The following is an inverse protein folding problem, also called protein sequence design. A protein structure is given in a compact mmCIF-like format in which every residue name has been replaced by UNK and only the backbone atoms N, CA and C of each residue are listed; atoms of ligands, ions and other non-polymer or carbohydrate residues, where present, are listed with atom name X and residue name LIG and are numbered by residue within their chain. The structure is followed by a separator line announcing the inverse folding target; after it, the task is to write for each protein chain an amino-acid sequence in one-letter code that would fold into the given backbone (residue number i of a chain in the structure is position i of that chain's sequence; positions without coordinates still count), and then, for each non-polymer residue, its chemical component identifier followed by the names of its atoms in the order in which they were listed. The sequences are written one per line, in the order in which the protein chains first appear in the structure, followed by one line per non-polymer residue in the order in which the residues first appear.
data_IF_050884119775
#
_entry.id   IF_050884119775
#
_cell.length_a   1.000
_cell.length_b   1.000
_cell.length_c   1.000
_cell.angle_alpha   90.00
_cell.angle_beta   90.00
_cell.angle_gamma   90.00
#
_symmetry.space_group_name_H-M   'P 1'
#
loop_
_entity.id
_entity.type
_entity.pdbx_description
1 polymer ?
#
# COMPACT_ATOMS: atom_id res chain seq x y z
N UNK A 1 -16.43 -2.39 -0.80
CA UNK A 1 -17.64 -1.92 -1.92
C UNK A 1 -18.80 -1.27 -1.10
N UNK A 2 -19.44 -0.62 -1.22
CA UNK A 2 -20.67 -0.50 -0.13
C UNK A 2 -21.70 0.83 -1.57
N UNK A 3 -23.47 0.46 -0.85
CA UNK A 3 -24.39 1.39 -2.00
C UNK A 3 -23.70 3.10 -2.07
N UNK A 4 -23.09 3.77 -0.87
CA UNK A 4 -22.28 4.67 -1.19
C UNK A 4 -23.05 6.22 -0.66
N UNK A 5 -24.11 5.99 0.16
CA UNK A 5 -24.81 7.45 0.65
C UNK A 5 -24.00 8.24 0.75
N UNK A 6 -23.46 8.04 1.75
CA UNK A 6 -22.29 9.29 2.29
C UNK A 6 -21.50 10.04 0.89
N UNK A 7 -21.76 9.60 -0.23
CA UNK A 7 -20.95 10.39 -1.10
C UNK A 7 -22.14 11.26 -2.44
N UNK A 8 -23.30 11.17 -1.33
CA UNK A 8 -24.13 11.57 -2.03
C UNK A 8 -24.15 13.30 -2.06
N UNK A 9 -23.55 14.00 -1.68
CA UNK A 9 -23.20 15.07 -1.46
C UNK A 9 -22.15 15.38 -2.09
N UNK A 10 -21.18 14.64 -2.28
CA UNK A 10 -20.29 14.98 -3.62
C UNK A 10 -19.81 14.62 -4.85
N UNK A 11 -20.77 14.01 -5.24
CA UNK A 11 -21.15 12.66 -6.57
C UNK A 11 -22.37 12.71 -6.63
N UNK A 12 -23.51 13.40 -7.71
CA UNK A 12 -24.63 13.08 -7.89
C UNK A 12 -24.88 12.03 -8.59
N UNK A 13 -24.15 11.41 -9.54
CA UNK A 13 -24.47 9.76 -9.95
C UNK A 13 -23.92 8.85 -8.66
N UNK A 14 -23.90 8.75 -7.94
CA UNK A 14 -23.72 8.52 -6.58
C UNK A 14 -25.47 7.97 -6.11
N UNK A 15 -26.13 9.01 -5.94
CA UNK A 15 -27.31 8.79 -5.91
C UNK A 15 -28.26 7.85 -6.81
N UNK A 16 -28.77 8.83 -7.97
CA UNK A 16 -28.78 8.08 -9.25
C UNK A 16 -28.57 6.53 -9.29
N UNK A 17 -27.18 6.07 -9.17
CA UNK A 17 -27.19 4.58 -8.93
C UNK A 17 -27.32 3.57 -7.94
N UNK A 18 -28.38 4.80 -6.52
CA UNK A 18 -28.83 3.79 -5.34
C UNK A 18 -29.76 3.14 -5.92
N UNK A 19 -29.86 1.59 -5.08
CA UNK A 19 -31.19 1.28 -4.50
C UNK A 19 -31.10 0.56 -3.08
N UNK A 20 -32.44 -0.04 -2.82
CA UNK A 20 -32.48 -0.88 -1.93
C UNK A 20 -32.11 -2.52 -2.23
N UNK A 21 -32.45 -2.62 -3.32
CA UNK A 21 -31.32 -3.81 -4.49
C UNK A 21 -30.50 -4.13 -4.42
N UNK A 22 -29.30 -2.64 -4.49
CA UNK A 22 -28.04 -2.58 -4.71
C UNK A 22 -27.51 -2.05 -2.59
N UNK A 23 -28.49 -2.34 -2.05
CA UNK A 23 -27.74 -1.70 -0.40
C UNK A 23 -27.53 -3.74 -0.71
N UNK A 24 -28.35 -4.40 -0.48
CA UNK A 24 -28.41 -5.88 -0.27
C UNK A 24 -27.62 -6.40 -1.09
N UNK A 25 -27.45 -5.98 -2.14
CA UNK A 25 -26.05 -6.53 -3.25
C UNK A 25 -25.26 -6.30 -2.63
N UNK A 26 -24.43 -5.23 -1.92
CA UNK A 26 -23.35 -4.90 -1.12
C UNK A 26 -23.11 -5.66 -0.03
N UNK A 27 -24.28 -5.49 0.46
CA UNK A 27 -24.14 -6.08 1.86
C UNK A 27 -23.74 -7.93 1.76
N UNK A 28 -24.32 -8.68 0.53
CA UNK A 28 -24.00 -9.94 0.30
C UNK A 28 -22.26 -9.94 0.01
N UNK A 29 -21.74 -9.03 -1.02
CA UNK A 29 -20.23 -8.87 -1.37
C UNK A 29 -19.70 -8.35 -0.02
N UNK A 30 -20.09 -7.47 0.92
CA UNK A 30 -19.58 -7.26 1.77
C UNK A 30 -19.25 -8.54 2.78
N UNK A 31 -19.72 -9.40 3.15
CA UNK A 31 -19.79 -10.65 4.18
C UNK A 31 -19.11 -11.93 3.02
N UNK A 32 -18.94 -11.75 1.93
CA UNK A 32 -18.10 -12.57 1.55
C UNK A 32 -16.43 -12.00 1.62
N UNK A 33 -16.56 -10.90 1.58
CA UNK A 33 -14.73 -10.29 1.62
C UNK A 33 -14.47 -10.56 2.97
N UNK A 34 -15.44 -9.60 3.97
CA UNK A 34 -14.99 -10.19 5.35
C UNK A 34 -15.21 -11.70 5.98
N UNK A 35 -15.76 -12.44 5.15
CA UNK A 35 -15.25 -14.28 5.56
C UNK A 35 -13.39 -14.33 5.05
N UNK A 36 -13.41 -13.54 3.85
CA UNK A 36 -11.84 -13.57 3.08
C UNK A 36 -10.61 -13.45 3.68
N UNK A 37 -11.11 -11.98 4.33
CA UNK A 37 -10.45 -10.98 5.43
C UNK A 37 -10.33 -11.61 6.42
N UNK A 38 -11.10 -12.14 7.02
CA UNK A 38 -11.24 -13.06 8.35
C UNK A 38 -10.02 -14.09 8.37
N UNK A 39 -10.24 -15.27 7.42
CA UNK A 39 -9.43 -16.24 7.09
C UNK A 39 -7.98 -15.63 6.89
N UNK A 40 -7.72 -14.60 6.47
CA UNK A 40 -6.31 -14.45 5.90
C UNK A 40 -5.14 -13.54 7.34
N UNK A 41 -6.28 -13.19 8.54
CA UNK A 41 -5.67 -12.72 10.01
C UNK A 41 -5.07 -13.65 10.60
N UNK A 42 -3.85 -13.46 11.06
CA UNK A 42 -3.44 -14.08 12.28
C UNK A 42 -4.51 -14.35 13.66
N UNK A 43 -3.89 -14.99 14.34
CA UNK A 43 -4.19 -14.97 15.35
C UNK A 43 -3.75 -13.66 16.44
N UNK A 44 -4.78 -12.77 17.36
CA UNK A 44 -4.36 -11.82 17.81
C UNK A 44 -4.61 -10.43 16.87
N UNK A 45 -4.52 -10.65 15.00
CA UNK A 45 -4.65 -9.55 14.72
C UNK A 45 -6.03 -8.65 14.45
N UNK A 46 -5.89 -7.50 13.95
CA UNK A 46 -7.03 -7.07 13.78
C UNK A 46 -7.78 -6.87 12.28
N UNK A 47 -8.71 -6.47 12.28
CA UNK A 47 -9.71 -6.34 10.86
C UNK A 47 -10.31 -4.76 10.98
N UNK A 48 -10.51 -4.12 10.55
CA UNK A 48 -10.96 -2.87 10.67
C UNK A 48 -12.17 -2.87 9.42
N UNK A 49 -13.65 -3.24 9.47
CA UNK A 49 -14.17 -2.81 8.76
C UNK A 49 -14.84 -1.34 8.25
N UNK A 50 -14.75 -1.02 7.29
CA UNK A 50 -15.69 0.58 7.07
C UNK A 50 -16.66 0.10 5.86
N UNK A 51 -17.12 1.35 6.03
CA UNK A 51 -17.73 1.56 5.31
C UNK A 51 -18.52 3.24 4.69
N UNK A 52 -18.83 4.15 3.71
CA UNK A 52 -19.22 4.84 3.25
C UNK A 52 -20.72 5.39 2.97
N UNK A 53 -21.57 4.28 3.75
CA UNK A 53 -22.92 4.19 3.34
C UNK A 53 -23.62 3.90 4.95
N UNK A 54 -24.52 4.45 5.01
CA UNK A 54 -25.64 4.96 6.54
C UNK A 54 -26.59 3.10 6.72
N UNK A 55 -26.84 2.85 5.57
CA UNK A 55 -27.77 1.67 5.86
C UNK A 55 -26.85 0.76 7.07
N UNK A 56 -28.10 0.44 7.50
CA UNK A 56 -27.80 -0.56 8.85
C UNK A 56 -27.67 -1.99 8.09
N UNK A 57 -27.98 -2.95 6.92
CA UNK A 57 -27.74 -3.88 6.43
C UNK A 57 -26.40 -3.99 5.90
N UNK A 58 -25.86 -3.02 5.37
CA UNK A 58 -24.14 -3.11 5.50
C UNK A 58 -23.40 -2.48 6.37
N UNK A 59 -23.80 -2.02 7.37
CA UNK A 59 -23.31 -1.98 8.58
C UNK A 59 -23.49 -2.92 10.12
N UNK A 60 -24.33 -2.39 11.10
CA UNK A 60 -24.56 -3.29 12.16
C UNK A 60 -25.04 -4.82 11.77
N UNK A 61 -26.25 -4.97 10.62
CA UNK A 61 -26.66 -6.09 10.43
C UNK A 61 -25.30 -7.33 10.05
N UNK A 62 -24.34 -6.44 8.98
CA UNK A 62 -23.40 -7.24 8.65
C UNK A 62 -22.00 -7.71 9.55
N UNK A 63 -22.38 -6.76 10.64
CA UNK A 63 -21.41 -7.48 11.90
C UNK A 63 -21.96 -8.18 12.48
N UNK A 64 -23.32 -8.02 12.97
CA UNK A 64 -24.19 -8.64 13.63
C UNK A 64 -23.92 -10.43 13.05
N UNK A 65 -23.82 -10.39 11.90
CA UNK A 65 -24.75 -11.69 11.36
C UNK A 65 -22.61 -11.98 11.30
N UNK A 66 -21.51 -11.22 10.66
CA UNK A 66 -20.46 -11.82 11.23
C UNK A 66 -19.89 -12.55 12.59
N UNK A 67 -20.12 -11.26 13.24
CA UNK A 67 -19.67 -12.31 15.05
C UNK A 67 -20.49 -13.06 15.23
N UNK A 68 -21.81 -13.57 15.14
CA UNK A 68 -22.43 -14.56 14.46
C UNK A 68 -22.00 -16.09 14.11
N UNK A 69 -21.21 -15.70 13.50
CA UNK A 69 -20.71 -16.48 12.41
C UNK A 69 -19.50 -17.27 12.95
N UNK A 70 -18.75 -16.36 13.12
CA UNK A 70 -17.03 -16.26 13.40
C UNK A 70 -16.91 -15.97 14.81
N UNK A 71 -17.08 -17.04 16.07
CA UNK A 71 -17.08 -16.96 17.53
C UNK A 71 -15.84 -16.79 17.72
N UNK A 72 -14.66 -16.39 17.24
CA UNK A 72 -13.07 -16.32 17.53
C UNK A 72 -13.15 -14.96 17.14
N UNK A 73 -13.84 -13.85 16.73
CA UNK A 73 -14.08 -12.78 16.56
C UNK A 73 -14.48 -11.87 17.79
N UNK A 74 -13.93 -10.71 17.85
CA UNK A 74 -14.79 -9.93 18.58
C UNK A 74 -14.34 -8.09 18.65
N UNK A 75 -15.69 -7.61 19.00
CA UNK A 75 -15.33 -5.69 18.42
C UNK A 75 -14.62 -5.49 19.93
N UNK A 76 -13.70 -4.56 18.98
CA UNK A 76 -12.68 -3.87 20.42
C UNK A 76 -13.27 -2.56 20.11
N UNK A 77 -13.15 -1.59 21.04
CA UNK A 77 -13.25 -0.24 21.58
C UNK A 77 -11.88 0.54 20.33
N UNK A 78 -12.36 1.50 19.71
CA UNK A 78 -11.71 2.30 19.54
C UNK A 78 -11.47 3.44 19.94
N UNK A 79 -10.55 4.57 19.78
CA UNK A 79 -10.25 6.26 20.13
C UNK A 79 -11.43 6.78 19.47
N UNK A 80 -12.51 7.55 20.36
CA UNK A 80 -13.61 8.53 19.91
C UNK A 80 -12.85 9.94 19.93
N UNK A 81 -13.91 10.43 19.02
CA UNK A 81 -13.72 12.39 19.08
C UNK A 81 -14.87 12.81 18.97
N UNK A 82 -14.94 13.99 19.30
CA UNK A 82 -16.14 15.08 19.39
C UNK A 82 -16.61 14.54 18.04
N UNK A 83 -18.14 14.57 18.18
CA UNK A 83 -19.21 14.30 16.41
C UNK A 83 -19.68 13.02 16.31
N UNK A 84 -18.52 12.13 17.05
CA UNK A 84 -18.54 10.52 16.45
C UNK A 84 -19.61 9.68 17.22
N UNK A 85 -20.56 9.55 16.66
CA UNK A 85 -21.80 8.17 17.47
C UNK A 85 -21.33 7.02 17.20
N UNK A 86 -21.77 6.20 18.33
CA UNK A 86 -21.74 4.99 18.65
C UNK A 86 -22.95 4.02 17.33
N UNK A 87 -22.25 3.03 17.32
CA UNK A 87 -23.19 2.21 16.43
C UNK A 87 -24.45 1.72 17.36
N UNK A 88 -25.61 1.43 16.31
CA UNK A 88 -26.86 0.92 17.11
C UNK A 88 -27.12 -0.15 17.25
N UNK A 89 -27.34 -1.04 18.60
CA UNK A 89 -28.09 -2.06 18.12
C UNK A 89 -28.99 -2.60 17.78
N UNK A 90 -29.61 -1.58 18.27
CA UNK A 90 -31.15 -1.81 17.77
C UNK A 90 -31.29 -1.87 16.06
N UNK A 91 -30.43 -1.65 15.93
CA UNK A 91 -30.53 -2.02 14.26
C UNK A 91 -29.94 -3.43 13.93
N UNK A 92 -29.80 -3.94 14.30
CA UNK A 92 -29.55 -5.23 13.90
C UNK A 92 -30.17 -6.63 15.07
N UNK A 93 -29.45 -7.41 15.69
CA UNK A 93 -29.59 -7.76 16.90
C UNK A 93 -30.03 -7.90 18.19
N UNK A 94 -29.83 -6.29 18.66
CA UNK A 94 -29.72 -6.03 19.75
C UNK A 94 -28.86 -6.31 20.49
N UNK A 95 -27.53 -6.49 19.91
CA UNK A 95 -26.16 -7.13 20.86
C UNK A 95 -25.64 -5.51 21.11
N UNK A 96 -25.24 -5.61 22.47
CA UNK A 96 -24.50 -3.91 23.19
C UNK A 96 -23.26 -3.86 22.48
N UNK A 97 -22.75 -4.91 22.17
CA UNK A 97 -20.85 -4.94 21.35
C UNK A 97 -21.54 -3.77 20.55
N UNK A 98 -22.36 -3.91 19.91
CA UNK A 98 -21.99 -2.69 18.29
C UNK A 98 -22.37 -1.77 18.91
N UNK A 99 -22.01 -1.08 19.83
CA UNK A 99 -21.92 0.57 20.88
C UNK A 99 -20.40 0.63 20.37
N UNK A 100 -19.57 -0.58 19.90
CA UNK A 100 -18.03 -0.26 20.11
C UNK A 100 -17.89 0.61 18.93
N UNK A 101 -18.90 0.05 17.47
CA UNK A 101 -18.62 0.41 16.26
C UNK A 101 -18.99 1.83 16.05
N UNK A 102 -18.63 2.72 15.39
CA UNK A 102 -18.53 3.98 15.24
C UNK A 102 -19.35 4.37 13.92
N UNK A 103 -20.38 5.19 13.71
CA UNK A 103 -21.36 6.09 13.10
C UNK A 103 -20.63 7.67 12.89
N UNK A 104 -20.12 7.75 11.79
CA UNK A 104 -19.91 9.31 11.30
C UNK A 104 -21.37 10.22 10.78
N UNK A 105 -21.56 10.84 11.35
CA UNK A 105 -22.93 11.74 10.54
C UNK A 105 -22.36 12.80 10.49
N UNK A 106 -23.25 13.12 8.65
CA UNK A 106 -22.54 14.98 8.39
C UNK A 106 -23.10 16.35 8.75
N UNK A 107 -24.04 15.30 9.70
CA UNK A 107 -25.30 16.26 10.06
C UNK A 107 -24.70 16.87 11.86
N UNK A 108 -23.35 15.94 12.58
CA UNK A 108 -22.81 16.01 13.65
C UNK A 108 -21.16 16.28 13.91
N UNK A 109 -20.63 16.29 12.55
CA UNK A 109 -19.54 16.62 12.16
C UNK A 109 -19.50 17.24 10.65
N UNK A 110 -17.85 17.75 10.73
CA UNK A 110 -17.88 17.88 8.86
C UNK A 110 -17.36 16.52 8.55
N UNK A 111 -17.56 15.99 7.82
CA UNK A 111 -17.37 15.43 6.87
C UNK A 111 -18.59 14.27 6.13
N UNK A 112 -17.91 13.56 5.24
CA UNK A 112 -19.12 12.79 4.77
C UNK A 112 -20.64 11.88 4.87
N UNK A 113 -19.72 11.38 6.10
CA UNK A 113 -20.63 10.16 6.99
C UNK A 113 -19.32 8.77 6.33
N UNK A 114 -19.66 7.94 7.66
CA UNK A 114 -18.64 6.59 7.43
C UNK A 114 -19.30 6.09 8.35
N UNK A 115 -19.13 4.16 8.38
CA UNK A 115 -19.02 3.12 9.83
C UNK A 115 -17.92 2.75 9.80
N UNK A 116 -17.38 2.34 11.01
CA UNK A 116 -16.49 1.77 11.29
C UNK A 116 -16.71 0.74 12.43
N UNK A 117 -16.26 -0.32 11.96
CA UNK A 117 -15.80 -1.44 13.53
C UNK A 117 -14.74 -2.19 13.30
N UNK A 118 -13.96 -1.87 14.62
CA UNK A 118 -12.59 -2.92 14.91
C UNK A 118 -12.79 -4.02 15.55
N UNK A 119 -12.37 -5.49 14.92
CA UNK A 119 -12.30 -6.10 15.52
C UNK A 119 -11.13 -7.10 15.70
N UNK A 120 -10.79 -7.91 16.64
CA UNK A 120 -10.06 -8.82 16.79
C UNK A 120 -9.97 -10.57 16.58
N UNK A 121 -9.13 -11.01 16.02
CA UNK A 121 -9.51 -12.74 16.11
C UNK A 121 -8.81 -12.76 17.23
N UNK A 122 -9.05 -13.65 18.18
CA UNK A 122 -8.34 -14.90 19.62
C UNK A 122 -7.07 -15.19 19.02
N UNK A 123 -6.17 -15.00 20.22
CA UNK A 123 -5.26 -15.49 20.05
C UNK A 123 -4.38 -16.62 20.06
N UNK A 124 -5.54 -17.46 20.74
CA UNK A 124 -5.64 -18.96 20.53
C UNK A 124 -6.20 -19.44 19.44
N UNK A 125 -6.99 -18.51 18.55
CA UNK A 125 -7.81 -19.08 17.75
C UNK A 125 -6.29 -20.05 16.45
N UNK A 126 -7.02 -21.09 15.92
CA UNK A 126 -6.03 -21.79 14.55
C UNK A 126 -5.75 -20.88 13.83
N UNK A 127 -4.77 -20.76 13.23
CA UNK A 127 -4.40 -20.27 11.36
C UNK A 127 -5.56 -21.18 10.80
N UNK A 128 -6.14 -20.57 9.46
CA UNK A 128 -6.92 -20.96 8.55
C UNK A 128 -6.37 -21.67 7.68
N UNK A 129 -6.18 -23.69 7.36
CA UNK A 129 -5.11 -23.39 6.28
C UNK A 129 -5.56 -23.03 4.81
N UNK A 130 -4.83 -21.82 4.53
CA UNK A 130 -4.94 -21.71 3.31
C UNK A 130 -3.95 -22.56 2.21
N UNK A 131 -4.75 -23.17 1.28
CA UNK A 131 -3.94 -24.08 0.35
C UNK A 131 -2.53 -23.81 -0.14
N UNK A 132 -1.36 -24.46 0.11
CA UNK A 132 -0.35 -23.79 -0.28
C UNK A 132 0.22 -24.20 -1.55
N UNK A 133 -1.16 -24.23 -2.47
CA UNK A 133 -0.95 -24.31 -3.95
C UNK A 133 -2.67 -23.80 -4.58
N UNK A 134 -2.29 -22.51 -4.79
CA UNK A 134 -3.69 -22.46 -5.84
C UNK A 134 -4.27 -23.28 -6.77
N UNK A 135 -5.75 -23.83 -7.02
CA UNK A 135 -5.42 -24.27 -7.88
C UNK A 135 -5.15 -24.11 -9.61
N UNK A 136 -4.48 -23.60 -10.88
CA UNK A 136 -3.91 -22.99 -11.76
C UNK A 136 -5.68 -22.14 -12.71
N UNK A 137 -5.06 -21.17 -13.20
CA UNK A 137 -6.08 -20.10 -13.25
C UNK A 137 -6.65 -21.06 -14.66
N UNK A 138 -7.85 -20.57 -14.75
CA UNK A 138 -8.57 -21.33 -16.22
C UNK A 138 -8.15 -21.35 -16.98
N UNK A 139 -7.22 -21.95 -17.69
CA UNK A 139 -6.52 -22.05 -19.05
C UNK A 139 -5.35 -22.28 -18.96
N UNK A 140 -4.70 -22.37 -17.41
CA UNK A 140 -3.55 -22.94 -17.51
C UNK A 140 -3.45 -24.69 -17.46
N UNK A 141 -3.33 -25.35 -18.89
CA UNK A 141 -3.13 -27.17 -18.61
C UNK A 141 -1.94 -27.13 -17.59
N UNK A 142 -2.46 -28.18 -17.16
CA UNK A 142 -1.74 -28.97 -16.37
C UNK A 142 -0.03 -29.50 -17.19
N UNK A 143 1.06 -28.85 -16.78
CA UNK A 143 2.23 -29.90 -17.64
C UNK A 143 1.94 -31.17 -17.32
N UNK A 144 1.90 -31.82 -18.27
CA UNK A 144 2.20 -33.50 -18.53
C UNK A 144 3.09 -34.13 -17.37
N UNK A 145 2.83 -34.67 -16.22
CA UNK A 145 3.58 -34.92 -15.03
C UNK A 145 3.99 -36.42 -16.24
N UNK A 146 5.20 -35.92 -16.93
CA UNK A 146 6.07 -37.29 -17.11
C UNK A 146 6.42 -38.13 -16.23
N UNK A 147 6.04 -39.42 -16.23
CA UNK A 147 6.49 -40.77 -15.06
C UNK A 147 7.91 -40.65 -14.87
N UNK A 148 8.35 -39.75 -13.99
CA UNK A 148 9.79 -40.42 -13.43
C UNK A 148 9.71 -41.30 -12.33
N UNK A 149 9.84 -42.38 -11.93
CA UNK A 149 9.91 -42.97 -11.00
C UNK A 149 10.82 -42.30 -9.48
N UNK A 150 10.19 -42.29 -9.00
CA UNK A 150 10.33 -42.00 -7.26
C UNK A 150 11.60 -42.85 -6.86
N UNK A 151 12.74 -42.54 -7.30
CA UNK A 151 13.67 -43.04 -6.16
C UNK A 151 13.67 -42.06 -4.83
N UNK A 152 13.32 -43.25 -3.82
CA UNK A 152 13.09 -42.22 -2.52
C UNK A 152 14.88 -41.88 -1.95
N UNK A 153 15.08 -40.47 -2.40
CA UNK A 153 15.64 -39.85 -1.76
C UNK A 153 15.88 -38.83 0.33
N UNK A 154 16.06 -39.41 0.54
CA UNK A 154 15.87 -38.99 2.24
C UNK A 154 16.92 -37.71 2.54
N UNK A 155 15.78 -36.39 1.87
CA UNK A 155 16.68 -35.50 2.00
C UNK A 155 15.84 -34.42 3.05
N UNK A 156 17.07 -34.56 4.27
CA UNK A 156 16.66 -33.70 5.27
C UNK A 156 15.96 -32.28 4.86
N UNK A 157 15.41 -31.97 6.42
CA UNK A 157 15.22 -31.01 7.05
C UNK A 157 16.28 -29.97 6.96
N UNK A 158 15.66 -28.65 5.55
CA UNK A 158 17.25 -27.90 5.00
C UNK A 158 16.32 -26.64 4.44
N UNK A 159 15.89 -25.76 5.23
CA UNK A 159 15.16 -24.28 4.72
C UNK A 159 14.97 -24.24 3.78
N UNK A 160 14.01 -24.06 3.38
CA UNK A 160 13.19 -23.33 1.57
C UNK A 160 13.43 -22.19 2.40
N UNK A 161 14.40 -21.26 2.47
CA UNK A 161 14.61 -20.08 2.17
C UNK A 161 15.24 -19.71 0.70
N UNK A 162 15.41 -20.12 -0.53
CA UNK A 162 16.32 -19.94 -1.55
C UNK A 162 15.87 -20.29 -2.67
N UNK A 163 14.67 -19.67 -2.97
CA UNK A 163 14.49 -19.71 -4.23
C UNK A 163 14.24 -18.11 -4.79
N UNK A 164 15.18 -17.98 -6.12
CA UNK A 164 15.60 -16.63 -6.55
C UNK A 164 15.33 -15.44 -6.11
N UNK A 165 16.48 -15.35 -5.21
CA UNK A 165 16.41 -13.50 -4.83
C UNK A 165 17.52 -13.37 -6.11
N UNK A 166 17.01 -12.54 -7.30
CA UNK A 166 18.10 -11.56 -7.49
C UNK A 166 18.68 -10.32 -7.12
N UNK A 167 19.87 -10.43 -6.36
CA UNK A 167 20.32 -9.92 -5.47
C UNK A 167 21.03 -8.85 -6.43
N UNK A 168 20.82 -7.54 -5.84
CA UNK A 168 22.36 -6.94 -7.16
C UNK A 168 23.77 -7.28 -6.46
N UNK A 169 24.64 -7.25 -7.55
CA UNK A 169 25.90 -7.58 -7.18
C UNK A 169 26.92 -6.51 -6.77
N UNK A 170 28.23 -6.94 -6.34
CA UNK A 170 28.99 -5.87 -5.57
C UNK A 170 29.32 -4.04 -6.26
N UNK A 171 29.12 -4.25 -7.83
CA UNK A 171 29.39 -3.34 -8.07
C UNK A 171 28.17 -2.14 -8.64
N UNK A 172 27.16 -3.48 -8.82
CA UNK A 172 25.41 -2.60 -8.78
C UNK A 172 25.49 -1.57 -7.13
N UNK A 173 25.30 -3.12 -6.12
CA UNK A 173 25.29 -2.35 -5.03
C UNK A 173 26.51 -0.83 -4.49
N UNK A 174 27.20 -0.86 -4.99
CA UNK A 174 28.17 0.68 -4.89
C UNK A 174 27.63 1.79 -5.93
N UNK A 175 27.01 1.41 -6.73
CA UNK A 175 26.46 2.46 -7.93
C UNK A 175 25.10 2.93 -7.27
N UNK A 176 24.35 2.27 -6.43
CA UNK A 176 22.92 2.23 -6.04
C UNK A 176 23.23 3.24 -4.47
N UNK A 177 24.11 2.67 -3.37
CA UNK A 177 23.78 3.28 -2.23
C UNK A 177 24.25 4.59 -1.93
N UNK A 178 24.66 5.63 -2.97
CA UNK A 178 24.76 6.98 -2.55
C UNK A 178 23.08 7.49 -2.22
N UNK A 179 22.06 6.48 -2.79
CA UNK A 179 20.95 6.82 -3.38
C UNK A 179 19.79 6.45 -1.96
N UNK A 180 20.41 5.62 -1.25
CA UNK A 180 19.90 4.24 -0.28
C UNK A 180 18.93 5.60 0.78
N UNK A 181 19.77 6.42 1.37
CA UNK A 181 19.39 7.01 2.56
C UNK A 181 19.37 5.87 3.66
N UNK A 182 18.68 6.01 4.26
CA UNK A 182 18.70 4.79 5.50
C UNK A 182 18.44 3.28 4.98
N UNK A 183 17.78 3.34 3.62
CA UNK A 183 17.25 1.77 3.07
C UNK A 183 18.61 0.74 3.53
N UNK A 184 17.99 -0.20 3.84
CA UNK A 184 18.77 -1.42 3.81
C UNK A 184 19.20 -2.31 3.01
N UNK A 185 20.50 -2.39 2.39
CA UNK A 185 20.34 -3.30 1.18
C UNK A 185 20.07 -4.58 1.29
N UNK A 186 19.35 -5.10 2.09
CA UNK A 186 19.03 -6.77 3.01
C UNK A 186 17.38 -7.02 1.87
N UNK A 187 16.94 -5.65 1.48
CA UNK A 187 15.79 -5.28 0.54
C UNK A 187 15.74 -5.52 -0.40
N UNK A 188 16.74 -5.39 -1.19
CA UNK A 188 17.43 -4.52 -2.68
C UNK A 188 17.03 -6.12 -3.59
N UNK A 189 16.26 -6.02 -4.42
CA UNK A 189 16.27 -6.97 -5.43
C UNK A 189 16.40 -6.42 -7.22
N UNK A 190 17.22 -7.08 -8.11
CA UNK A 190 17.54 -6.65 -9.22
C UNK A 190 16.54 -7.28 -10.46
N UNK A 191 15.54 -6.68 -11.21
CA UNK A 191 14.99 -7.26 -12.24
C UNK A 191 15.48 -6.54 -13.55
N UNK A 192 15.90 -7.58 -14.67
CA UNK A 192 17.16 -6.90 -15.53
C UNK A 192 17.54 -5.96 -15.07
N UNK A 193 17.51 -4.70 -15.99
CA UNK A 193 18.45 -3.71 -14.93
C UNK A 193 17.56 -2.55 -14.22
N UNK A 194 16.24 -3.33 -13.35
CA UNK A 194 15.50 -2.22 -12.79
C UNK A 194 15.70 -2.86 -11.15
N UNK A 195 16.29 -1.79 -10.20
CA UNK A 195 16.45 -1.78 -9.16
C UNK A 195 15.05 -1.71 -8.10
N UNK A 196 14.56 -2.56 -7.45
CA UNK A 196 13.36 -2.85 -5.92
C UNK A 196 13.49 -2.78 -4.66
N UNK A 197 13.50 -1.89 -4.16
CA UNK A 197 13.10 -2.44 -2.46
C UNK A 197 11.91 -2.89 -2.36
N UNK A 198 12.14 -4.19 -1.74
CA UNK A 198 10.63 -4.96 -1.80
C UNK A 198 10.79 -5.55 0.14
N UNK A 199 9.51 -5.79 0.38
CA UNK A 199 9.60 -6.39 1.83
C UNK A 199 9.84 -7.79 1.91
N UNK A 200 11.20 -7.79 2.74
CA UNK A 200 11.21 -9.53 3.03
C UNK A 200 10.36 -10.00 3.98
N UNK A 201 10.14 -11.68 3.69
CA UNK A 201 9.27 -12.39 3.99
C UNK A 201 7.64 -12.35 3.43
N UNK A 202 7.72 -12.15 2.13
CA UNK A 202 6.29 -12.80 1.14
C UNK A 202 6.30 -13.71 1.25
N UNK A 203 4.94 -14.56 1.86
CA UNK A 203 4.86 -15.94 1.50
C UNK A 203 5.23 -16.14 0.13
N UNK A 204 5.28 -17.52 -0.36
CA UNK A 204 4.60 -17.82 -1.68
C UNK A 204 3.89 -17.16 -2.58
N UNK A 205 3.94 -16.01 -3.47
CA UNK A 205 3.11 -15.58 -4.39
C UNK A 205 2.58 -16.31 -5.56
N UNK A 206 3.24 -17.46 -6.06
CA UNK A 206 3.01 -17.95 -7.31
C UNK A 206 1.15 -18.14 -7.89
N UNK A 207 1.32 -17.58 -9.25
CA UNK A 207 -0.30 -17.30 -9.27
C UNK A 207 -0.61 -15.86 -8.85
N UNK A 208 -0.34 -15.14 -8.26
CA UNK A 208 -0.56 -13.87 -8.03
C UNK A 208 0.06 -12.79 -8.96
N UNK A 209 -0.65 -12.22 -9.85
CA UNK A 209 -0.79 -10.93 -10.63
C UNK A 209 -0.35 -10.17 -9.61
N UNK A 210 1.31 -9.22 -9.95
CA UNK A 210 1.44 -8.14 -9.15
C UNK A 210 1.66 -7.16 -9.95
N UNK A 211 1.01 -5.76 -9.76
CA UNK A 211 1.49 -4.32 -10.22
C UNK A 211 2.37 -4.03 -10.23
N UNK A 212 2.62 -3.76 -8.56
CA UNK A 212 3.98 -3.85 -8.10
C UNK A 212 4.25 -4.40 -6.78
N UNK A 213 5.41 -4.89 -6.47
CA UNK A 213 5.88 -5.48 -4.86
C UNK A 213 6.84 -4.66 -4.41
N UNK A 214 6.78 -3.67 -4.04
CA UNK A 214 7.91 -2.77 -3.55
C UNK A 214 8.00 -1.68 -3.74
N UNK A 215 9.00 -0.52 -3.84
CA UNK A 215 9.29 0.41 -4.24
C UNK A 215 10.23 0.48 -5.92
N UNK A 216 9.92 0.89 -6.75
CA UNK A 216 11.08 1.19 -7.73
C UNK A 216 12.20 1.68 -7.65
N UNK A 217 13.35 1.41 -7.52
CA UNK A 217 14.34 2.47 -7.23
C UNK A 217 15.45 3.16 -8.32
N UNK A 218 15.05 2.74 -9.33
CA UNK A 218 15.68 2.93 -10.57
C UNK A 218 16.61 2.03 -11.29
N UNK A 219 17.29 2.47 -12.13
CA UNK A 219 17.68 1.56 -13.30
C UNK A 219 18.95 1.86 -13.31
N UNK A 220 19.68 0.48 -13.62
CA UNK A 220 21.09 0.53 -14.11
C UNK A 220 21.30 0.46 -15.71
N UNK A 221 22.21 1.77 -15.69
CA UNK A 221 22.38 2.07 -17.40
C UNK A 221 23.83 1.90 -17.16
N UNK A 222 24.24 1.32 -18.77
CA UNK A 222 25.14 0.46 -18.82
C UNK A 222 26.55 1.00 -17.36
N UNK A 223 26.85 1.34 -16.75
CA UNK A 223 27.86 1.98 -15.70
C UNK A 223 27.64 2.62 -14.52
N UNK A 224 26.25 3.22 -14.71
CA UNK A 224 25.49 4.09 -13.65
C UNK A 224 24.50 3.91 -13.20
N UNK A 225 23.80 4.01 -12.02
CA UNK A 225 22.73 3.77 -11.58
C UNK A 225 21.78 5.55 -11.92
N UNK A 226 20.27 5.78 -12.19
CA UNK A 226 19.97 6.29 -12.56
C UNK A 226 18.49 6.07 -11.61
N UNK A 227 18.40 6.75 -10.42
CA UNK A 227 17.73 7.29 -9.65
C UNK A 227 16.03 7.39 -10.34
N UNK A 228 15.39 6.77 -9.56
CA UNK A 228 13.77 6.84 -10.08
C UNK A 228 12.37 8.14 -9.06
N UNK A 229 11.93 8.46 -9.38
CA UNK A 229 10.67 9.47 -8.89
C UNK A 229 10.11 8.65 -7.50
N UNK A 230 9.51 7.34 -7.40
CA UNK A 230 9.19 6.45 -6.24
C UNK A 230 10.62 6.79 -5.53
N UNK A 231 12.16 6.48 -5.98
CA UNK A 231 13.01 6.54 -4.56
C UNK A 231 12.71 8.18 -3.94
N UNK A 232 12.71 8.51 -4.91
CA UNK A 232 12.93 10.71 -4.43
C UNK A 232 11.71 10.73 -3.31
N UNK A 233 10.41 10.26 -3.72
CA UNK A 233 9.51 10.12 -2.54
C UNK A 233 9.55 9.28 -1.41
N UNK A 234 10.25 8.40 -2.02
CA UNK A 234 10.39 7.73 -0.28
C UNK A 234 11.32 7.82 0.59
N UNK A 235 12.06 9.27 0.10
CA UNK A 235 13.63 9.82 1.57
C UNK A 235 12.54 10.34 1.97
N UNK A 236 12.78 10.25 3.49
CA UNK A 236 12.85 11.60 4.25
C UNK A 236 13.34 12.81 4.55
N UNK A 237 13.65 13.57 5.44
CA UNK A 237 13.87 14.76 5.84
C UNK A 237 15.30 14.73 6.18
N UNK A 238 15.68 13.78 6.84
CA UNK A 238 17.08 13.11 7.47
C UNK A 238 17.63 11.88 6.48
N UNK A 239 17.52 11.27 5.70
CA UNK A 239 17.86 10.63 4.97
C UNK A 239 19.16 11.64 3.99
N UNK A 240 20.33 10.92 4.84
CA UNK A 240 21.97 11.39 4.18
C UNK A 240 22.10 11.14 2.46
N UNK A 241 21.44 12.06 1.63
CA UNK A 241 21.85 11.71 0.14
C UNK A 241 21.89 13.64 0.04
N UNK A 242 22.56 13.73 -1.01
CA UNK A 242 22.73 14.78 -1.23
C UNK A 242 21.55 15.68 -1.64
N UNK A 243 21.21 16.65 -1.20
CA UNK A 243 20.23 17.85 -1.11
C UNK A 243 20.51 19.27 -2.12
N UNK A 244 19.51 20.22 -2.52
CA UNK A 244 19.11 21.17 -3.18
C UNK A 244 17.41 21.78 -2.42
N UNK A 245 17.78 22.36 -1.31
CA UNK A 245 16.20 22.38 -0.90
C UNK A 245 16.03 24.23 -2.02
N UNK A 246 14.77 24.44 -1.29
CA UNK A 246 14.39 25.48 -1.88
C UNK A 246 13.03 26.06 -1.27
N UNK A 247 12.84 27.16 -1.00
CA UNK A 247 11.75 27.85 -0.55
C UNK A 247 10.47 27.37 -1.22
N UNK A 248 8.98 27.01 -0.99
CA UNK A 248 8.12 26.94 -1.71
C UNK A 248 7.80 27.95 -2.82
N UNK A 249 7.80 29.34 -2.32
CA UNK A 249 7.64 30.22 -2.72
C UNK A 249 8.96 30.77 -3.95
N UNK A 250 10.34 29.83 -4.08
CA UNK A 250 11.67 30.36 -5.03
C UNK A 250 11.07 29.28 -6.51
N UNK A 251 10.53 30.95 -7.63
CA UNK A 251 10.18 30.25 -8.89
C UNK A 251 10.90 29.15 -9.55
N UNK A 252 12.35 29.01 -9.27
CA UNK A 252 13.23 27.39 -9.81
C UNK A 252 12.30 26.42 -9.32
N UNK A 253 11.91 26.59 -8.43
CA UNK A 253 11.18 25.28 -7.66
C UNK A 253 9.98 24.85 -8.66
N UNK A 254 9.15 25.72 -9.00
CA UNK A 254 7.73 25.56 -10.10
C UNK A 254 8.23 25.57 -11.46
N UNK A 255 9.88 26.12 -11.69
CA UNK A 255 10.12 25.81 -13.07
C UNK A 255 10.98 24.39 -13.61
N UNK A 256 11.40 23.84 -11.96
CA UNK A 256 11.86 22.51 -11.93
C UNK A 256 10.61 21.29 -11.88
N UNK A 257 9.63 21.80 -11.44
CA UNK A 257 8.20 20.87 -11.54
C UNK A 257 7.43 20.93 -12.36
N UNK A 258 7.86 22.14 -13.35
CA UNK A 258 7.44 22.09 -15.28
C UNK A 258 8.44 21.38 -16.30
N UNK A 259 9.49 21.07 -15.34
CA UNK A 259 10.06 20.01 -15.93
C UNK A 259 11.51 21.21 -16.53
N UNK A 260 11.66 22.19 -16.25
CA UNK A 260 12.72 23.08 -16.82
C UNK A 260 14.18 22.56 -15.95
N UNK A 261 15.03 22.91 -16.48
CA UNK A 261 16.63 23.42 -16.03
C UNK A 261 16.68 24.43 -15.33
N UNK A 262 17.03 24.33 -14.24
CA UNK A 262 17.35 25.85 -13.07
C UNK A 262 19.06 25.67 -12.90
N UNK A 263 19.17 26.93 -12.87
CA UNK A 263 20.51 27.41 -12.42
C UNK A 263 20.76 28.35 -11.11
N UNK A 264 21.82 27.16 -10.77
CA UNK A 264 22.30 28.05 -9.50
C UNK A 264 22.69 29.45 -8.99
N UNK A 265 22.19 30.19 -7.94
CA UNK A 265 23.11 31.46 -7.55
C UNK A 265 24.05 31.08 -7.09
N UNK A 266 24.69 32.51 -7.38
CA UNK A 266 26.12 33.03 -7.53
C UNK A 266 26.51 31.97 -5.87
N UNK A 267 26.18 32.09 -4.74
CA UNK A 267 26.47 31.53 -3.56
C UNK A 267 26.31 29.91 -3.54
N UNK A 268 25.35 29.33 -4.45
CA UNK A 268 24.82 28.17 -4.47
C UNK A 268 25.92 27.43 -5.33
N UNK A 269 26.67 28.09 -6.08
CA UNK A 269 27.82 27.58 -6.69
C UNK A 269 29.14 26.70 -6.33
N UNK A 270 28.88 26.82 -5.44
CA UNK A 270 29.72 25.55 -4.26
C UNK A 270 29.12 24.06 -3.94
N UNK A 271 28.17 24.34 -4.46
CA UNK A 271 27.71 22.72 -4.35
C UNK A 271 27.96 21.61 -5.62
N UNK A 272 28.70 20.50 -5.08
CA UNK A 272 29.09 19.72 -6.20
C UNK A 272 28.45 18.77 -7.08
N UNK A 273 28.69 18.68 -8.12
CA UNK A 273 28.29 18.11 -9.29
C UNK A 273 27.96 16.84 -8.67
N UNK A 274 26.69 16.58 -9.71
CA UNK A 274 26.13 15.11 -9.68
C UNK A 274 24.48 14.92 -9.11
N UNK A 275 23.83 14.26 -9.04
CA UNK A 275 22.39 13.73 -8.52
C UNK A 275 22.24 15.00 -7.25
N UNK A 276 21.32 15.20 -7.18
CA UNK A 276 20.46 16.11 -6.08
C UNK A 276 18.96 15.75 -6.08
N UNK A 277 18.83 15.27 -4.60
CA UNK A 277 17.46 15.39 -4.45
C UNK A 277 17.04 16.46 -4.09
N UNK A 278 15.73 16.83 -4.99
CA UNK A 278 15.26 18.55 -4.74
C UNK A 278 14.25 18.57 -3.84
N UNK A 279 14.09 19.33 -3.19
CA UNK A 279 13.71 19.31 -1.71
C UNK A 279 12.54 21.42 -2.43
N UNK A 280 11.79 20.69 -1.06
CA UNK A 280 10.88 22.16 -1.08
C UNK A 280 10.29 21.78 0.48
N UNK A 281 11.11 22.82 1.46
CA UNK A 281 11.39 22.80 2.47
C UNK A 281 11.39 21.28 3.42
N UNK A 282 12.49 20.88 3.20
CA UNK A 282 13.06 19.34 2.90
C UNK A 282 12.19 18.38 2.79
N UNK A 283 11.11 18.54 1.97
CA UNK A 283 10.09 17.68 1.76
C UNK A 283 10.76 17.72 0.43
N UNK A 284 11.00 15.79 -0.18
CA UNK A 284 11.24 15.48 -1.64
C UNK A 284 10.30 15.74 -2.48
N UNK A 285 10.80 16.41 -3.76
CA UNK A 285 10.16 16.70 -5.10
C UNK A 285 10.92 15.88 -6.09
N UNK A 286 11.77 15.70 -6.34
CA UNK A 286 12.31 15.12 -6.99
C UNK A 286 13.73 14.99 -7.48
N UNK A 287 14.17 14.16 -8.35
CA UNK A 287 15.84 14.24 -8.61
C UNK A 287 15.86 15.44 -9.87
N UNK A 288 17.16 15.62 -9.86
CA UNK A 288 17.63 16.52 -10.64
C UNK A 288 19.47 16.64 -10.73
N UNK A 289 20.08 16.18 -11.85
CA UNK A 289 21.27 16.02 -11.73
C UNK A 289 21.91 17.50 -12.28
N UNK A 290 22.74 17.73 -11.49
CA UNK A 290 23.26 18.91 -11.43
C UNK A 290 24.94 19.17 -11.87
N UNK A 291 25.15 19.72 -12.68
CA UNK A 291 26.37 19.99 -14.01
C UNK A 291 27.00 21.53 -14.03
N UNK A 292 28.06 21.84 -13.76
CA UNK A 292 28.16 23.57 -13.70
C UNK A 292 27.36 24.17 -13.52
N UNK A 293 26.92 24.34 -12.15
CA UNK A 293 25.83 25.40 -11.83
C UNK A 293 24.20 24.81 -12.58
N UNK A 294 24.16 23.98 -13.75
CA UNK A 294 22.82 23.81 -14.36
C UNK A 294 22.53 22.50 -13.48
N UNK A 295 21.06 22.90 -13.11
CA UNK A 295 20.41 21.75 -12.75
C UNK A 295 19.45 21.11 -13.38
N UNK A 296 19.92 19.92 -14.30
CA UNK A 296 18.90 19.69 -15.16
C UNK A 296 17.53 18.57 -14.39
N UNK A 297 16.63 19.19 -14.91
CA UNK A 297 15.46 18.34 -14.58
C UNK A 297 15.84 16.93 -14.84
N UNK A 298 15.27 15.74 -13.79
CA UNK A 298 14.88 14.19 -14.04
C UNK A 298 13.66 13.86 -13.57
N UNK A 299 12.81 14.58 -13.54
CA UNK A 299 11.22 14.01 -13.59
C UNK A 299 10.96 14.19 -14.50
N UNK A 300 9.70 12.74 -14.60
CA UNK A 300 9.30 11.93 -15.66
C UNK A 300 7.90 12.99 -16.28
N UNK A 301 7.83 12.70 -17.27
CA UNK A 301 7.29 14.42 -17.98
C UNK A 301 5.43 13.98 -17.91
N UNK A 302 4.83 12.72 -17.33
CA UNK A 302 3.75 12.21 -16.78
C UNK A 302 3.57 13.29 -14.88
N UNK A 303 4.72 13.47 -14.66
CA UNK A 303 4.74 14.01 -13.01
C UNK A 303 4.72 15.55 -13.38
N UNK A 304 5.18 16.10 -14.56
CA UNK A 304 5.59 17.77 -14.16
C UNK A 304 4.24 18.18 -14.26
N UNK A 305 3.88 19.47 -13.71
CA UNK A 305 2.53 20.08 -13.20
C UNK A 305 3.03 21.04 -14.37
N UNK A 306 1.32 21.14 -14.83
CA UNK A 306 0.74 22.20 -16.12
C UNK A 306 1.38 23.36 -15.66
#
# INVERSE_FOLDING_TARGET
PCSGEGMFRKSPDAAEAWSPEKVMSCARTQGEILAHARAMLRPGGMLLYSTCTFSPEENEQQIAAFLQRFSDMKLIPMKTWSGFSSGRPDWADGNPELEKCIRIWPHKMDGEGHFLALMQKEENASFDVFPTSFPPSPGERPEKAGKRRSRASTRSKANLTSENRNTPDREQLSQITPFLGCLSPDFLQNRGNSAYYVQNNLPMLSGLHFLRNGVFLGEWKKNRFEPSQPLALALGKEDPVPRLDFSPDDPRLTAFLRGESVFLKAGEAKISDGWKLVTADGQAVGWGKLTRGQLKNKIGASWRVS
#
